data_IF_714274819828
#
_entry.id   IF_714274819828
#
_cell.length_a   1.000
_cell.length_b   1.000
_cell.length_c   1.000
_cell.angle_alpha   90.00
_cell.angle_beta   90.00
_cell.angle_gamma   90.00
#
_symmetry.space_group_name_H-M   'P 1'
#
loop_
_entity.id
_entity.type
_entity.pdbx_description
1 polymer ?
#
# COMPACT_ATOMS: atom_id res chain seq x y z
N UNK A 1 37.76 -51.26 -8.94
CA UNK A 1 38.30 -50.55 -8.48
C UNK A 1 37.44 -49.20 -9.38
N UNK A 2 36.52 -48.68 -8.71
CA UNK A 2 36.24 -47.19 -8.03
C UNK A 2 35.36 -46.46 -8.59
N UNK A 3 34.61 -45.12 -8.47
CA UNK A 3 34.00 -44.88 -7.29
C UNK A 3 32.69 -44.53 -7.16
N UNK A 4 32.08 -44.74 -6.31
CA UNK A 4 30.45 -43.92 -6.05
C UNK A 4 30.85 -42.73 -5.88
N UNK A 5 29.77 -42.03 -6.48
CA UNK A 5 29.66 -40.28 -6.50
C UNK A 5 27.56 -40.06 -5.77
N UNK A 6 27.45 -40.87 -4.82
CA UNK A 6 26.01 -40.76 -4.03
C UNK A 6 25.92 -38.82 -3.83
N UNK A 7 25.60 -38.52 -4.54
CA UNK A 7 25.29 -36.44 -4.37
C UNK A 7 24.18 -36.78 -3.55
N UNK A 8 23.94 -36.59 -2.03
CA UNK A 8 23.01 -36.92 -1.52
C UNK A 8 22.47 -35.41 -1.83
N UNK A 9 21.02 -35.50 -1.55
CA UNK A 9 20.10 -34.78 -2.23
C UNK A 9 19.48 -34.22 -1.12
N UNK A 10 20.15 -32.93 -0.57
CA UNK A 10 19.58 -32.46 0.20
C UNK A 10 18.52 -31.72 -0.02
N UNK A 11 17.16 -32.28 0.19
CA UNK A 11 15.95 -31.19 -0.04
C UNK A 11 16.17 -30.22 0.65
N UNK A 12 16.32 -29.07 0.75
CA UNK A 12 15.91 -28.03 1.07
C UNK A 12 14.55 -28.00 1.07
N UNK A 13 13.98 -28.05 2.72
CA UNK A 13 12.59 -27.61 2.97
C UNK A 13 12.50 -26.40 2.58
N UNK A 14 11.74 -26.02 1.64
CA UNK A 14 11.29 -24.36 1.01
C UNK A 14 10.26 -24.26 2.58
N UNK A 15 10.68 -23.31 3.35
CA UNK A 15 9.55 -22.26 3.72
C UNK A 15 8.99 -21.58 3.01
N UNK A 16 7.44 -21.90 2.95
CA UNK A 16 6.55 -21.50 1.90
C UNK A 16 6.93 -20.12 2.85
N UNK A 17 6.95 -19.00 2.30
CA UNK A 17 6.94 -17.38 2.64
C UNK A 17 5.47 -16.79 2.41
N UNK A 18 5.09 -16.61 3.17
CA UNK A 18 3.65 -16.30 2.72
C UNK A 18 3.80 -14.88 2.03
N UNK A 19 3.59 -14.88 0.50
CA UNK A 19 3.19 -14.37 -0.25
C UNK A 19 2.55 -13.19 -0.31
N UNK A 20 2.51 -11.74 0.10
CA UNK A 20 1.18 -10.82 0.14
C UNK A 20 1.12 -10.02 -0.94
N UNK A 21 0.07 -10.43 -1.34
CA UNK A 21 -0.61 -10.21 -2.52
C UNK A 21 -1.29 -8.54 -2.44
N UNK A 22 -0.77 -8.11 -3.66
CA UNK A 22 -1.41 -5.93 -3.55
C UNK A 22 -2.15 -6.07 -4.95
N UNK A 23 -3.25 -4.89 -4.94
CA UNK A 23 -4.23 -4.88 -6.06
C UNK A 23 -4.31 -3.38 -5.34
N UNK A 24 -4.55 -2.49 -6.97
CA UNK A 24 -4.87 -1.12 -6.17
C UNK A 24 -6.08 -1.14 -7.12
N UNK A 25 -6.93 -0.71 -6.42
CA UNK A 25 -8.26 -0.22 -6.54
C UNK A 25 -8.08 1.13 -6.79
N UNK A 26 -8.82 1.43 -8.02
CA UNK A 26 -9.51 2.83 -8.66
C UNK A 26 -11.13 3.18 -8.62
N UNK A 27 -11.32 3.97 -7.70
CA UNK A 27 -12.88 4.27 -7.59
C UNK A 27 -13.60 5.02 -8.35
N UNK A 28 -13.55 4.86 -9.13
CA UNK A 28 -14.45 6.23 -10.43
C UNK A 28 -15.72 6.85 -9.64
N UNK A 29 -16.00 8.41 -9.87
CA UNK A 29 -17.09 8.80 -9.57
C UNK A 29 -17.73 9.03 -8.09
N UNK A 30 -16.61 8.31 -7.03
CA UNK A 30 -16.57 8.58 -5.85
C UNK A 30 -15.86 9.50 -5.17
N UNK A 31 -16.62 10.97 -4.54
CA UNK A 31 -15.76 11.86 -3.97
C UNK A 31 -15.53 11.36 -2.56
N UNK A 32 -14.41 12.32 -2.05
CA UNK A 32 -13.84 11.95 -0.71
C UNK A 32 -14.75 12.09 0.08
N UNK A 33 -15.97 12.08 0.40
CA UNK A 33 -17.15 13.36 1.21
C UNK A 33 -18.08 10.94 1.30
N UNK A 34 -17.84 10.37 0.07
CA UNK A 34 -18.83 9.44 0.47
C UNK A 34 -18.65 8.16 0.84
N UNK A 35 -17.27 8.09 1.36
CA UNK A 35 -16.35 7.37 1.84
C UNK A 35 -15.88 8.10 3.45
N UNK A 36 -16.56 7.24 4.79
CA UNK A 36 -15.74 7.91 5.86
C UNK A 36 -14.64 7.43 5.99
N UNK A 37 -13.44 7.78 6.76
CA UNK A 37 -12.58 7.19 6.99
C UNK A 37 -13.13 6.01 8.06
N UNK A 38 -12.09 4.83 7.89
CA UNK A 38 -12.87 3.85 8.85
C UNK A 38 -14.13 3.13 8.36
N UNK A 39 -14.82 3.43 7.01
CA UNK A 39 -15.84 2.53 6.81
C UNK A 39 -15.78 1.47 6.72
N UNK A 40 -16.80 0.73 7.41
CA UNK A 40 -16.46 -1.21 6.79
C UNK A 40 -16.43 -0.98 5.90
N UNK A 41 -15.98 -2.42 5.10
CA UNK A 41 -16.45 -2.63 3.35
C UNK A 41 -16.29 -4.11 2.85
N UNK A 42 -16.65 -4.93 2.29
CA UNK A 42 -16.81 -5.97 1.51
C UNK A 42 -16.53 -5.59 -0.09
N UNK A 43 -15.36 -6.55 0.24
CA UNK A 43 -14.97 -7.01 -1.35
C UNK A 43 -15.14 -8.58 -1.78
N UNK A 44 -15.73 -8.47 -2.84
CA UNK A 44 -16.15 -10.16 -3.34
C UNK A 44 -15.69 -10.20 -4.76
N UNK A 45 -15.84 -11.80 -5.13
CA UNK A 45 -15.62 -12.04 -6.13
C UNK A 45 -14.28 -11.40 -6.99
N UNK A 46 -13.21 -11.61 -6.29
CA UNK A 46 -11.98 -11.18 -6.83
C UNK A 46 -11.19 -12.49 -7.77
N UNK A 47 -11.98 -13.49 -8.13
CA UNK A 47 -12.02 -14.81 -8.81
C UNK A 47 -13.37 -14.99 -10.27
N UNK A 48 -13.65 -13.53 -10.51
CA UNK A 48 -14.96 -13.44 -11.16
C UNK A 48 -14.12 -11.70 -11.95
N UNK A 49 -14.95 -12.08 -13.31
CA UNK A 49 -14.16 -10.90 -14.44
C UNK A 49 -14.85 -9.33 -13.78
N UNK A 50 -16.44 -9.68 -12.55
CA UNK A 50 -16.62 -8.57 -12.26
C UNK A 50 -17.07 -8.65 -11.10
N UNK A 51 -15.57 -8.19 -9.98
CA UNK A 51 -15.62 -8.21 -8.87
C UNK A 51 -16.87 -6.88 -7.69
N UNK A 52 -17.13 -7.36 -6.86
CA UNK A 52 -18.21 -6.55 -6.25
C UNK A 52 -17.68 -5.58 -4.75
N UNK A 53 -17.77 -4.09 -4.92
CA UNK A 53 -16.88 -3.75 -3.54
C UNK A 53 -18.34 -3.10 -2.89
N UNK A 54 -18.76 -2.95 -1.91
CA UNK A 54 -19.87 -2.63 -0.83
C UNK A 54 -19.05 -1.79 0.24
N UNK A 55 -19.12 -0.26 0.42
CA UNK A 55 -18.28 0.33 1.71
C UNK A 55 -19.34 1.00 2.16
N UNK A 56 -19.70 1.03 3.47
CA UNK A 56 -20.17 1.83 4.64
C UNK A 56 -21.66 1.85 4.29
N UNK A 57 -22.41 2.58 5.04
CA UNK A 57 -24.22 2.12 4.71
C UNK A 57 -24.44 1.57 3.43
N UNK A 58 -24.29 1.90 2.14
CA UNK A 58 -24.56 0.75 0.53
C UNK A 58 -24.56 1.14 -0.63
N UNK A 59 -23.03 2.61 -0.17
CA UNK A 59 -22.13 2.08 -1.68
C UNK A 59 -22.01 1.01 -2.32
N UNK A 60 -22.32 0.55 -3.61
CA UNK A 60 -22.10 -0.68 -4.45
C UNK A 60 -21.52 -0.06 -5.27
N UNK A 61 -20.76 -0.56 -5.36
CA UNK A 61 -19.66 -0.49 -6.85
C UNK A 61 -19.30 -1.99 -7.54
N UNK A 62 -19.13 -2.10 -8.83
CA UNK A 62 -18.81 -3.38 -9.77
C UNK A 62 -17.17 -2.65 -10.28
N UNK A 63 -17.10 -4.04 -10.10
CA UNK A 63 -15.27 -3.62 -10.14
C UNK A 63 -15.04 -4.43 -12.07
N UNK A 64 -14.19 -4.03 -12.62
CA UNK A 64 -13.32 -4.16 -13.99
C UNK A 64 -11.83 -4.37 -13.61
N UNK A 65 -11.36 -5.61 -14.58
CA UNK A 65 -10.05 -5.53 -14.47
C UNK A 65 -9.41 -4.83 -15.64
N UNK A 66 -8.58 -3.87 -14.90
CA UNK A 66 -7.64 -2.90 -16.22
C UNK A 66 -6.01 -4.10 -16.28
N UNK A 67 -5.82 -3.77 -17.24
CA UNK A 67 -4.10 -4.05 -16.88
C UNK A 67 -3.45 -2.18 -17.53
N UNK A 68 -2.66 -2.24 -16.88
CA UNK A 68 -2.32 -0.58 -17.11
C UNK A 68 -0.72 -0.60 -18.07
N UNK A 69 -0.63 0.41 -18.66
CA UNK A 69 0.54 0.35 -19.71
C UNK A 69 1.49 0.73 -18.27
N UNK A 70 2.59 0.02 -18.40
CA UNK A 70 3.38 -0.04 -17.30
C UNK A 70 3.19 -0.56 -16.00
N UNK A 71 4.42 0.47 -14.66
CA UNK A 71 4.03 -0.88 -13.75
C UNK A 71 4.00 0.35 -12.28
N UNK A 72 2.43 0.17 -11.54
CA UNK A 72 2.51 0.92 -10.42
C UNK A 72 3.50 0.71 -9.17
N UNK A 73 4.31 1.50 -8.95
CA UNK A 73 5.16 0.83 -7.49
C UNK A 73 4.35 1.66 -6.13
N UNK A 74 4.21 0.92 -5.24
CA UNK A 74 3.22 1.08 -3.90
C UNK A 74 4.65 1.60 -3.02
N UNK A 75 4.39 2.63 -2.05
CA UNK A 75 5.18 2.93 -1.05
C UNK A 75 4.46 3.10 0.18
N UNK A 76 4.91 2.10 1.47
CA UNK A 76 4.51 2.57 2.64
C UNK A 76 5.39 3.89 3.29
N UNK A 77 4.80 4.08 3.88
CA UNK A 77 5.24 5.36 4.78
C UNK A 77 5.45 5.21 6.21
N UNK A 78 6.51 4.97 6.84
CA UNK A 78 6.61 5.21 8.43
C UNK A 78 7.54 6.25 9.00
N UNK A 79 6.98 6.20 9.69
CA UNK A 79 7.59 7.34 11.60
C UNK A 79 9.51 6.81 11.07
N UNK A 80 10.08 7.71 10.90
CA UNK A 80 11.69 7.27 11.10
C UNK A 80 11.96 6.93 12.47
N UNK A 81 12.66 6.01 13.14
CA UNK A 81 12.63 5.90 14.85
C UNK A 81 14.03 7.10 15.17
N UNK A 82 13.66 7.84 15.90
CA UNK A 82 14.53 8.96 16.36
C UNK A 82 16.03 8.12 16.44
N UNK A 83 17.15 9.09 15.54
CA UNK A 83 18.08 8.50 15.61
C UNK A 83 18.98 8.73 16.91
N UNK A 84 19.44 7.72 17.44
CA UNK A 84 20.12 7.69 18.42
C UNK A 84 20.86 9.34 18.46
N UNK A 85 21.03 10.00 19.34
CA UNK A 85 22.02 11.09 19.69
C UNK A 85 23.28 10.15 19.03
N UNK A 86 23.84 10.98 18.25
CA UNK A 86 25.40 10.42 17.49
C UNK A 86 26.02 10.46 18.52
N UNK A 87 26.41 9.83 19.69
CA UNK A 87 27.71 9.68 20.23
C UNK A 87 28.87 9.93 19.62
N UNK A 88 29.24 10.88 18.77
CA UNK A 88 30.77 11.67 18.64
C UNK A 88 31.40 11.24 20.04
N UNK A 89 31.71 10.20 20.63
CA UNK A 89 32.90 10.36 21.28
C UNK A 89 34.22 10.00 20.65
N UNK A 90 34.94 11.23 20.69
CA UNK A 90 35.67 11.05 21.45
C UNK A 90 36.83 12.63 20.73
N UNK A 91 38.23 13.28 21.75
CA UNK A 91 37.81 13.77 22.79
C UNK A 91 38.19 15.46 22.67
N UNK A 92 38.13 16.39 23.65
CA UNK A 92 39.57 17.24 23.75
C UNK A 92 39.06 18.59 23.82
N UNK A 93 38.86 19.51 25.69
CA UNK A 93 39.23 20.18 25.83
C UNK A 93 38.49 22.01 25.55
N UNK A 94 37.76 22.18 26.61
CA UNK A 94 37.22 23.38 27.59
C UNK A 94 37.55 24.52 26.36
N UNK A 95 36.67 25.24 26.14
CA UNK A 95 35.87 26.26 26.63
C UNK A 95 34.32 26.67 26.39
N UNK A 96 34.02 27.55 27.89
CA UNK A 96 32.67 28.00 28.08
C UNK A 96 32.57 28.68 26.56
N UNK A 97 30.96 28.63 26.14
CA UNK A 97 29.90 29.31 26.00
C UNK A 97 28.50 28.55 25.50
N UNK A 98 27.74 28.76 26.20
CA UNK A 98 26.40 28.22 26.01
C UNK A 98 25.77 28.08 24.39
N UNK A 99 25.38 27.41 23.55
CA UNK A 99 24.34 27.49 22.43
C UNK A 99 23.08 26.52 23.11
N UNK A 100 21.85 27.74 23.77
CA UNK A 100 20.35 26.94 23.46
C UNK A 100 20.05 26.70 22.24
N UNK A 101 20.65 25.64 21.60
CA UNK A 101 19.81 25.31 20.19
C UNK A 101 18.99 24.11 20.59
N UNK A 102 17.82 24.27 20.85
CA UNK A 102 16.94 23.10 21.01
C UNK A 102 16.73 23.34 19.09
N UNK A 103 17.03 22.82 18.48
CA UNK A 103 16.97 21.78 17.01
C UNK A 103 15.57 21.56 17.47
N UNK A 104 14.33 21.99 17.45
CA UNK A 104 13.28 21.27 16.95
C UNK A 104 13.49 20.33 15.58
N UNK A 105 14.46 18.97 15.55
CA UNK A 105 14.20 17.94 14.89
C UNK A 105 12.64 17.68 14.30
N UNK A 106 12.11 18.38 13.30
CA UNK A 106 10.90 17.51 12.44
C UNK A 106 11.10 16.17 12.34
N UNK A 107 10.14 15.33 12.78
CA UNK A 107 9.82 13.88 12.53
C UNK A 107 10.41 13.91 11.16
N UNK A 108 11.28 12.74 11.38
CA UNK A 108 11.51 12.60 9.98
C UNK A 108 11.07 11.08 9.30
N UNK A 109 10.19 11.43 7.97
CA UNK A 109 9.33 10.23 7.28
C UNK A 109 10.37 9.25 6.43
N UNK A 110 10.04 8.35 7.00
CA UNK A 110 10.92 6.98 5.55
C UNK A 110 10.15 6.12 5.07
N UNK A 111 10.11 6.34 3.80
CA UNK A 111 9.57 5.57 2.31
C UNK A 111 10.32 3.96 2.13
N UNK A 112 9.23 3.15 2.54
CA UNK A 112 9.75 1.64 1.95
C UNK A 112 9.16 1.33 0.97
N UNK A 113 9.92 0.36 -0.12
CA UNK A 113 8.87 -0.50 -1.20
C UNK A 113 7.71 -0.89 -0.32
N UNK A 114 6.62 -1.12 -0.97
CA UNK A 114 5.75 -2.28 -0.28
C UNK A 114 5.29 -3.15 -1.69
N UNK A 115 4.98 -2.78 -2.45
CA UNK A 115 4.47 -3.41 -3.85
C UNK A 115 4.58 -2.82 -5.54
N UNK A 116 4.72 -4.19 -6.51
CA UNK A 116 4.68 -3.36 -7.64
C UNK A 116 3.45 -4.23 -8.34
N UNK A 117 2.60 -3.24 -9.14
CA UNK A 117 1.57 -3.75 -9.68
C UNK A 117 0.88 -3.09 -11.11
N UNK A 118 0.49 -4.49 -11.87
CA UNK A 118 0.58 -4.00 -13.56
C UNK A 118 -1.43 -4.46 -13.92
N UNK A 119 -2.02 -4.57 -12.77
CA UNK A 119 -3.49 -4.88 -12.70
C UNK A 119 -4.43 -3.89 -12.06
N UNK A 120 -5.24 -3.31 -12.21
CA UNK A 120 -5.90 -2.54 -11.83
C UNK A 120 -7.13 -2.74 -11.48
N UNK A 121 -7.93 -2.84 -10.29
CA UNK A 121 -9.82 -2.54 -10.43
C UNK A 121 -10.12 -1.50 -10.52
N UNK A 122 -10.93 -1.35 -11.32
CA UNK A 122 -11.65 -0.10 -11.50
C UNK A 122 -13.49 -0.42 -11.33
N UNK A 123 -13.41 0.47 -10.29
CA UNK A 123 -14.97 0.53 -9.31
C UNK A 123 -15.53 1.46 -9.69
N UNK A 124 -16.76 1.23 -10.51
CA UNK A 124 -17.90 2.43 -10.65
C UNK A 124 -19.39 1.86 -9.67
N UNK A 125 -20.04 3.01 -9.57
CA UNK A 125 -21.25 2.75 -8.68
C UNK A 125 -22.14 2.07 -9.83
N UNK A 126 -22.85 1.44 -9.26
CA UNK A 126 -24.13 0.68 -9.87
C UNK A 126 -25.63 2.01 -10.19
N UNK A 127 -25.30 3.04 -9.43
CA UNK A 127 -26.32 4.09 -9.54
C UNK A 127 -25.55 5.58 -10.44
N UNK A 128 -24.72 5.28 -11.27
CA UNK A 128 -23.96 6.62 -11.22
C UNK A 128 -25.15 6.84 -13.19
N UNK A 129 -25.95 5.92 -13.16
CA UNK A 129 -26.57 6.47 -14.62
C UNK A 129 -27.82 7.25 -14.36
N UNK A 130 -28.26 6.74 -12.93
CA UNK A 130 -29.81 7.46 -12.86
C UNK A 130 -29.68 9.21 -13.03
N UNK A 131 -28.61 10.05 -12.93
CA UNK A 131 -28.36 11.13 -12.69
C UNK A 131 -28.50 12.06 -14.03
N UNK A 132 -28.13 11.27 -15.28
CA UNK A 132 -28.23 11.86 -16.75
C UNK A 132 -29.74 12.17 -17.19
N UNK A 133 -30.50 11.25 -16.52
CA UNK A 133 -31.74 11.42 -17.37
C UNK A 133 -32.83 12.37 -16.81
N UNK A 134 -32.72 13.02 -15.91
CA UNK A 134 -33.78 13.84 -15.61
C UNK A 134 -34.23 15.52 -15.81
N UNK A 135 -33.13 15.88 -17.16
CA UNK A 135 -33.18 16.89 -17.18
C UNK A 135 -33.61 17.80 -18.41
N UNK A 136 -34.92 16.66 -19.03
CA UNK A 136 -35.30 16.87 -20.00
C UNK A 136 -37.19 16.55 -19.56
N UNK A 137 -37.41 17.68 -19.03
CA UNK A 137 -38.85 18.17 -18.27
C UNK A 137 -39.10 19.21 -17.49
N UNK A 138 -38.85 20.35 -17.75
CA UNK A 138 -39.33 21.60 -17.56
C UNK A 138 -39.23 22.99 -18.14
#
# INVERSE_FOLDING_TARGET
>A
MSETHEKNKQIEEEEEVEEDEYVLLELDHCLYSDISPGAPFVLSGLDTLTPTLTVGDGLKMIGEYEETVGTCYLFSESEAEPKPPSDETTPSDVTTDKPASSSKEAPSKEVNHLASVQKILKFRPLNAEASAAQSISG
#
